data_IF_936626729322
#
_entry.id   IF_936626729322
#
_cell.length_a   1.000
_cell.length_b   1.000
_cell.length_c   1.000
_cell.angle_alpha   90.00
_cell.angle_beta   90.00
_cell.angle_gamma   90.00
#
_symmetry.space_group_name_H-M   'P 1'
#
loop_
_entity.id
_entity.type
_entity.pdbx_description
1 polymer ?
#
# COMPACT_ATOMS: atom_id res chain seq x y z
N UNK A 1 -0.39 4.63 11.91
CA UNK A 1 1.01 4.46 11.41
C UNK A 1 1.24 3.19 11.73
N UNK A 2 0.79 1.92 11.17
CA UNK A 2 0.84 0.46 11.44
C UNK A 2 2.77 0.23 12.42
N UNK A 3 2.67 -0.15 13.43
CA UNK A 3 4.17 -0.38 13.91
C UNK A 3 4.90 -1.50 12.92
N UNK A 4 5.31 -1.29 12.01
CA UNK A 4 5.47 -2.66 11.31
C UNK A 4 6.76 -2.57 11.98
N UNK A 5 7.25 -3.98 11.88
CA UNK A 5 8.51 -4.62 12.12
C UNK A 5 9.62 -4.10 11.69
N UNK A 6 10.91 -3.40 11.75
CA UNK A 6 11.79 -3.13 11.38
C UNK A 6 12.54 -3.93 9.74
N UNK A 7 11.82 -5.29 9.55
CA UNK A 7 11.85 -5.97 8.41
C UNK A 7 10.28 -6.88 8.23
N UNK A 8 9.70 -5.97 7.43
CA UNK A 8 8.06 -6.63 7.64
C UNK A 8 8.47 -7.69 6.63
N UNK A 9 9.09 -8.06 5.86
CA UNK A 9 9.30 -9.30 4.75
C UNK A 9 9.67 -10.50 5.77
N UNK A 10 10.01 -10.83 6.54
CA UNK A 10 10.45 -11.79 7.44
C UNK A 10 8.98 -12.33 8.45
N UNK A 11 8.11 -11.15 8.21
CA UNK A 11 6.85 -11.38 9.09
C UNK A 11 5.61 -12.00 8.42
N UNK A 12 5.74 -13.13 7.27
CA UNK A 12 4.55 -13.38 6.68
C UNK A 12 2.82 -13.35 7.20
N UNK A 13 2.98 -13.79 8.64
CA UNK A 13 1.57 -13.93 9.76
C UNK A 13 1.17 -12.78 9.66
N UNK A 14 1.85 -11.60 9.62
CA UNK A 14 1.01 -10.08 9.52
C UNK A 14 0.41 -9.49 8.21
N UNK A 15 1.26 -10.34 7.18
CA UNK A 15 0.33 -10.08 5.15
C UNK A 15 -1.02 -10.78 5.39
N UNK A 16 -0.63 -11.84 5.76
CA UNK A 16 -2.01 -12.55 5.72
C UNK A 16 -3.16 -12.01 6.20
N UNK A 17 -2.63 -11.17 7.68
CA UNK A 17 -4.11 -10.79 8.47
C UNK A 17 -5.36 -10.03 7.31
N UNK A 18 -4.41 -9.32 6.13
CA UNK A 18 -5.33 -8.46 5.51
C UNK A 18 -6.38 -9.47 4.53
N UNK A 19 -6.00 -10.46 4.28
CA UNK A 19 -6.90 -11.37 3.76
C UNK A 19 -8.37 -12.10 4.51
N UNK A 20 -8.27 -11.70 5.73
CA UNK A 20 -9.31 -12.52 6.44
C UNK A 20 -11.06 -11.38 6.45
N UNK A 21 -10.70 -11.01 5.76
CA UNK A 21 -11.89 -9.66 5.45
C UNK A 21 -11.47 -9.08 3.60
N UNK A 22 -11.36 -9.88 2.29
CA UNK A 22 -10.40 -9.49 1.35
C UNK A 22 -11.84 -8.61 1.02
N UNK A 23 -13.10 -8.98 0.27
CA UNK A 23 -14.40 -7.70 0.43
C UNK A 23 -14.65 -6.69 0.80
N UNK A 24 -14.41 -6.55 2.45
CA UNK A 24 -14.07 -5.44 2.90
C UNK A 24 -12.71 -4.26 2.95
N UNK A 25 -11.75 -5.53 2.39
CA UNK A 25 -10.31 -4.81 2.25
C UNK A 25 -11.25 -3.56 1.24
N UNK A 26 -11.26 -4.77 -0.47
CA UNK A 26 -11.40 -4.20 -1.66
C UNK A 26 -12.14 -3.14 -1.75
N UNK A 27 -13.34 -2.94 -0.96
CA UNK A 27 -13.96 -1.69 -0.91
C UNK A 27 -13.69 -0.64 -0.16
N UNK A 28 -12.92 -1.16 1.18
CA UNK A 28 -12.29 0.29 1.78
C UNK A 28 -10.88 1.28 1.73
N UNK A 29 -10.49 0.22 0.91
CA UNK A 29 -9.10 0.90 0.75
C UNK A 29 -8.75 2.08 -0.49
N UNK A 30 -8.57 2.71 -0.50
CA UNK A 30 -8.00 3.43 -1.60
C UNK A 30 -7.71 3.06 -2.64
N UNK A 31 -7.79 3.65 -3.59
CA UNK A 31 -7.04 3.22 -4.64
C UNK A 31 -6.13 4.30 -5.77
N UNK A 32 -5.66 4.29 -6.45
CA UNK A 32 -4.91 5.11 -6.82
C UNK A 32 -5.01 5.93 -8.05
N UNK A 33 -4.25 7.50 -8.20
CA UNK A 33 -4.72 8.62 -9.59
C UNK A 33 -4.56 7.89 -10.62
N UNK A 34 -5.45 8.29 -11.57
CA UNK A 34 -5.66 8.25 -12.95
C UNK A 34 -3.36 8.84 -13.33
N UNK A 35 -3.40 9.59 -13.45
CA UNK A 35 -1.81 10.18 -13.46
C UNK A 35 -0.84 9.47 -13.16
N UNK A 36 -0.84 8.69 -12.32
CA UNK A 36 -0.03 7.44 -11.89
C UNK A 36 0.00 6.48 -13.02
N UNK A 37 -1.20 6.21 -12.95
CA UNK A 37 -1.22 5.02 -14.03
C UNK A 37 -0.73 5.56 -15.43
N UNK A 38 -1.05 6.07 -16.00
CA UNK A 38 -0.25 6.89 -17.35
C UNK A 38 0.84 7.06 -17.37
N UNK A 39 1.39 7.50 -16.12
CA UNK A 39 3.10 7.65 -16.20
C UNK A 39 3.20 6.57 -16.14
N UNK A 40 2.98 5.59 -15.76
CA UNK A 40 3.69 3.97 -15.63
C UNK A 40 3.26 3.20 -16.92
N UNK A 41 2.19 3.72 -17.21
CA UNK A 41 1.88 3.18 -18.41
C UNK A 41 2.93 3.69 -19.97
N UNK A 42 3.08 4.88 -19.35
CA UNK A 42 3.89 6.08 -20.54
C UNK A 42 5.21 5.52 -20.32
N UNK A 43 5.93 4.99 -19.26
CA UNK A 43 7.46 4.47 -18.71
C UNK A 43 7.74 3.40 -19.70
N UNK A 44 6.90 2.57 -19.54
CA UNK A 44 6.39 1.34 -19.87
C UNK A 44 6.60 0.92 -21.80
N UNK A 45 7.74 0.13 -21.86
CA UNK A 45 7.93 -0.49 -23.03
C UNK A 45 6.65 -1.12 -23.88
N UNK A 46 5.55 -1.84 -22.97
CA UNK A 46 4.38 -2.43 -23.68
C UNK A 46 3.41 -2.58 -22.78
N UNK A 47 2.76 -3.31 -22.34
CA UNK A 47 1.52 -3.35 -21.63
C UNK A 47 1.54 -5.20 -21.12
N UNK A 48 2.74 -5.41 -21.10
CA UNK A 48 2.44 -6.94 -20.54
C UNK A 48 3.04 -6.94 -18.65
N UNK A 49 1.83 -6.63 -17.86
CA UNK A 49 2.50 -6.03 -16.44
C UNK A 49 2.11 -7.61 -15.29
N UNK A 50 3.40 -7.40 -14.63
CA UNK A 50 2.84 -8.39 -13.32
C UNK A 50 3.03 -7.54 -12.45
N UNK A 51 2.08 -7.76 -11.30
CA UNK A 51 1.90 -7.32 -10.39
C UNK A 51 1.81 -7.81 -8.92
N UNK A 52 3.06 -7.62 -8.21
CA UNK A 52 3.77 -8.16 -7.20
C UNK A 52 3.11 -7.45 -5.77
N UNK A 53 2.07 -8.53 -4.99
CA UNK A 53 1.49 -8.25 -3.92
C UNK A 53 0.05 -7.80 -4.62
N UNK A 54 -0.57 -8.47 -5.28
CA UNK A 54 -1.44 -7.72 -6.03
C UNK A 54 -3.32 -7.41 -4.95
N UNK A 55 -2.67 -8.31 -3.81
CA UNK A 55 -4.22 -8.21 -2.89
C UNK A 55 -5.09 -8.56 -3.79
N UNK A 56 -6.71 -7.80 -3.48
CA UNK A 56 -7.59 -8.03 -4.16
C UNK A 56 -7.48 -7.25 -5.61
N UNK A 57 -6.08 -7.30 -6.10
CA UNK A 57 -6.51 -6.53 -7.56
C UNK A 57 -5.92 -4.82 -7.09
N UNK A 58 -6.43 -4.38 -6.17
CA UNK A 58 -6.85 -2.45 -6.03
C UNK A 58 -5.58 -1.91 -7.25
N UNK A 59 -4.84 -1.86 -7.29
CA UNK A 59 -3.58 -1.42 -8.33
C UNK A 59 -3.32 -2.19 -9.29
N UNK A 60 -4.10 -3.32 -9.56
CA UNK A 60 -4.03 -3.79 -11.00
C UNK A 60 -5.04 -3.63 -12.29
N UNK A 61 -6.54 -3.43 -11.00
CA UNK A 61 -7.63 -3.16 -11.93
C UNK A 61 -7.40 -1.68 -13.18
N UNK A 62 -6.53 -0.45 -12.32
CA UNK A 62 -6.34 0.83 -13.32
C UNK A 62 -6.07 0.18 -14.24
N UNK A 63 -5.05 -0.27 -14.45
CA UNK A 63 -4.02 -1.14 -15.53
C UNK A 63 -4.63 -1.88 -16.55
N UNK A 64 -6.06 -3.12 -16.01
CA UNK A 64 -6.27 -3.58 -17.34
C UNK A 64 -7.70 -2.83 -17.42
N UNK A 65 -8.15 -1.53 -17.19
CA UNK A 65 -8.75 -0.92 -17.63
C UNK A 65 -8.31 -0.05 -18.33
N UNK A 66 -7.09 0.49 -18.61
CA UNK A 66 -6.36 1.06 -19.48
C UNK A 66 -5.73 -0.10 -20.88
N UNK A 67 -6.16 -1.58 -20.98
CA UNK A 67 -5.54 -1.82 -21.36
C UNK A 67 -4.22 -3.09 -21.46
N UNK A 68 -3.74 -2.54 -20.19
CA UNK A 68 -2.99 -3.26 -20.15
C UNK A 68 -3.26 -5.17 -19.43
N UNK A 69 -2.37 -5.73 -19.77
CA UNK A 69 -2.29 -7.46 -19.72
C UNK A 69 -1.60 -7.59 -18.28
N UNK A 70 -2.32 -7.87 -16.88
CA UNK A 70 -2.04 -7.67 -15.77
C UNK A 70 -2.16 -9.25 -15.40
N UNK A 71 -1.04 -9.76 -14.83
CA UNK A 71 -0.80 -11.29 -14.05
C UNK A 71 -0.72 -10.61 -12.69
N UNK A 72 -1.17 -10.99 -11.91
CA UNK A 72 -1.26 -10.41 -10.11
C UNK A 72 0.06 -11.80 -9.65
N UNK A 73 0.62 -11.60 -8.84
CA UNK A 73 0.98 -12.31 -7.74
C UNK A 73 1.04 -12.01 -6.30
N UNK A 74 0.56 -13.03 -5.28
CA UNK A 74 -0.34 -12.86 -4.17
C UNK A 74 0.04 -13.83 -3.39
N UNK A 75 0.47 -13.76 -2.42
CA UNK A 75 1.04 -14.38 -1.16
C UNK A 75 -0.22 -15.51 -0.34
N UNK A 76 -1.71 -14.22 -0.03
CA UNK A 76 -2.77 -14.78 0.34
C UNK A 76 -3.50 -15.26 -0.77
N UNK A 77 -3.81 -16.79 -0.31
CA UNK A 77 -4.40 -16.99 -1.49
C UNK A 77 -5.92 -16.76 -1.09
N UNK A 78 -6.79 -15.97 -0.57
CA UNK A 78 -8.35 -15.51 -0.07
C UNK A 78 -7.75 -14.05 -0.98
N UNK A 79 -6.71 -12.97 -0.60
CA UNK A 79 -6.75 -12.14 -0.86
C UNK A 79 -6.91 -12.61 -3.11
N UNK A 80 -5.91 -13.55 -3.16
CA UNK A 80 -5.62 -14.16 -4.91
C UNK A 80 -6.87 -14.48 -5.32
N UNK A 81 -8.07 -15.18 -4.33
CA UNK A 81 -9.33 -15.78 -5.20
C UNK A 81 -10.38 -14.65 -4.77
N UNK A 82 -10.40 -13.37 -3.93
CA UNK A 82 -10.88 -12.05 -4.50
C UNK A 82 -10.53 -12.02 -5.89
N UNK A 83 -9.39 -11.89 -5.92
CA UNK A 83 -9.31 -11.15 -6.96
C UNK A 83 -9.57 -11.63 -8.38
N UNK A 84 -9.33 -12.68 -8.49
CA UNK A 84 -9.73 -13.66 -9.93
C UNK A 84 -11.09 -13.27 -9.49
N UNK A 85 -12.02 -13.40 -8.67
CA UNK A 85 -13.60 -13.18 -9.03
C UNK A 85 -13.81 -12.14 -9.67
N UNK A 86 -12.79 -11.05 -9.41
CA UNK A 86 -12.97 -9.40 -10.27
C UNK A 86 -12.56 -9.80 -11.41
N UNK A 87 -11.68 -10.61 -12.21
CA UNK A 87 -11.32 -10.80 -13.55
C UNK A 87 -9.81 -10.69 -14.07
N UNK A 88 -9.26 -10.83 -12.52
CA UNK A 88 -7.40 -10.70 -12.50
C UNK A 88 -7.15 -11.78 -12.21
N UNK A 89 -5.93 -12.54 -13.54
CA UNK A 89 -5.49 -13.80 -13.04
C UNK A 89 -4.60 -13.53 -12.33
N UNK A 90 -4.38 -14.26 -11.16
CA UNK A 90 -3.25 -14.32 -10.04
C UNK A 90 -2.46 -15.94 -9.42
N UNK A 91 -1.29 -15.87 -9.84
CA UNK A 91 -0.82 -17.00 -9.10
C UNK A 91 -0.40 -16.48 -7.42
N UNK A 92 -0.33 -17.73 -6.63
CA UNK A 92 -0.47 -17.99 -5.07
C UNK A 92 0.65 -18.20 -5.21
N UNK A 93 2.29 -16.84 -4.66
CA UNK A 93 3.35 -17.68 -4.61
C UNK A 93 3.46 -16.10 -3.70
N UNK A 94 4.67 -16.41 -3.12
CA UNK A 94 5.93 -15.61 -2.59
C UNK A 94 6.34 -14.90 -3.79
N UNK A 95 6.64 -13.59 -4.44
CA UNK A 95 7.55 -13.35 -5.21
C UNK A 95 8.82 -13.55 -4.98
N UNK A 96 9.38 -13.64 -4.26
CA UNK A 96 10.67 -14.59 -4.33
C UNK A 96 11.07 -15.80 -4.49
N UNK A 97 10.17 -16.77 -4.73
CA UNK A 97 9.93 -18.27 -4.78
C UNK A 97 9.21 -18.21 -5.90
N UNK A 98 8.25 -17.30 -7.01
CA UNK A 98 7.57 -17.57 -7.97
C UNK A 98 8.10 -17.93 -8.84
N UNK A 99 7.85 -18.83 -9.53
CA UNK A 99 8.37 -19.18 -10.91
C UNK A 99 7.86 -18.53 -12.53
N UNK A 100 7.82 -18.00 -13.08
CA UNK A 100 7.31 -17.13 -14.21
C UNK A 100 7.70 -18.09 -15.64
N UNK A 101 8.08 -19.08 -15.04
CA UNK A 101 8.06 -19.91 -16.45
C UNK A 101 8.71 -19.79 -17.87
N UNK A 102 9.16 -18.80 -17.79
CA UNK A 102 9.98 -18.02 -19.34
C UNK A 102 9.65 -17.19 -19.76
N UNK A 103 8.10 -16.26 -18.78
CA UNK A 103 7.74 -15.36 -19.15
C UNK A 103 8.06 -14.08 -18.99
N UNK A 104 8.41 -12.86 -20.00
CA UNK A 104 8.59 -11.82 -19.59
C UNK A 104 7.77 -10.53 -19.39
N UNK A 105 8.40 -9.66 -18.95
CA UNK A 105 6.63 -8.57 -18.49
C UNK A 105 7.80 -6.95 -19.38
N UNK A 106 6.84 -6.40 -19.39
CA UNK A 106 7.14 -4.77 -20.10
C UNK A 106 7.42 -3.98 -18.57
N UNK A 107 6.42 -4.16 -17.50
CA UNK A 107 6.61 -3.69 -16.38
C UNK A 107 6.19 -4.73 -15.25
N UNK A 108 6.93 -4.56 -13.45
CA UNK A 108 6.51 -4.96 -13.00
C UNK A 108 5.82 -3.87 -11.87
N UNK A 109 4.93 -3.90 -11.56
CA UNK A 109 4.39 -2.88 -10.38
C UNK A 109 4.32 -3.59 -8.77
N UNK A 110 3.78 -2.29 -7.62
CA UNK A 110 3.81 -3.25 -6.71
C UNK A 110 3.24 -2.16 -6.24
N UNK A 111 2.05 -2.07 -5.88
CA UNK A 111 1.01 -0.85 -5.06
C UNK A 111 0.86 -1.50 -3.33
N UNK A 112 1.70 -0.27 -2.59
CA UNK A 112 1.52 -0.71 -1.26
C UNK A 112 1.78 -2.50 -0.75
N UNK A 113 2.75 -2.43 -1.21
CA UNK A 113 3.14 -4.34 -1.08
C UNK A 113 4.67 -4.46 -0.69
N UNK A 114 5.74 -3.59 -2.06
CA UNK A 114 6.44 -3.68 -1.63
C UNK A 114 7.78 -4.51 -0.58
N UNK A 115 7.12 -3.96 0.78
CA UNK A 115 7.49 -3.39 2.12
C UNK A 115 7.66 -4.78 2.66
N UNK A 116 6.89 -5.82 2.32
CA UNK A 116 6.46 -7.49 2.15
C UNK A 116 7.95 -8.29 1.63
N UNK A 117 8.39 -7.63 0.51
CA UNK A 117 9.40 -8.24 -0.41
C UNK A 117 11.00 -8.05 -0.37
N UNK A 118 11.82 -8.96 -0.27
CA UNK A 118 13.01 -8.45 0.21
C UNK A 118 13.74 -7.85 -0.88
N UNK A 119 14.32 -6.43 -0.26
CA UNK A 119 14.62 -5.81 -1.34
C UNK A 119 15.71 -5.94 -2.67
N UNK A 120 16.55 -6.87 -2.05
CA UNK A 120 17.91 -7.23 -3.15
C UNK A 120 17.37 -8.53 -3.50
N UNK A 121 16.74 -9.23 -3.21
CA UNK A 121 15.69 -10.76 -3.48
C UNK A 121 14.81 -10.33 -4.45
N UNK A 122 14.03 -9.38 -4.04
CA UNK A 122 13.34 -8.93 -5.08
C UNK A 122 13.66 -8.55 -5.93
N UNK A 123 14.12 -7.17 -6.27
CA UNK A 123 14.97 -6.18 -7.42
C UNK A 123 16.07 -7.28 -8.63
N UNK A 124 16.04 -8.44 -7.78
CA UNK A 124 17.11 -9.88 -8.68
C UNK A 124 15.99 -10.22 -9.59
N UNK A 125 15.11 -10.56 -8.89
CA UNK A 125 13.52 -11.62 -9.59
C UNK A 125 13.34 -10.28 -10.88
N UNK A 126 12.86 -9.17 -10.39
CA UNK A 126 12.78 -8.25 -11.06
C UNK A 126 13.37 -7.79 -12.30
N UNK A 127 14.76 -7.82 -12.24
CA UNK A 127 15.30 -7.70 -13.03
C UNK A 127 15.25 -8.93 -14.14
N UNK A 128 15.13 -10.63 -13.77
CA UNK A 128 14.91 -11.79 -14.02
C UNK A 128 14.03 -11.94 -15.48
N UNK A 129 12.39 -11.26 -15.02
CA UNK A 129 11.43 -11.11 -15.45
C UNK A 129 11.14 -10.04 -16.05
N UNK A 130 11.60 -8.81 -16.36
CA UNK A 130 11.53 -8.08 -17.48
C UNK A 130 12.25 -8.01 -18.40
N UNK A 131 11.76 -7.65 -19.45
CA UNK A 131 11.88 -7.52 -20.59
C UNK A 131 13.14 -6.23 -20.62
N UNK A 132 14.18 -5.90 -22.09
CA UNK A 132 15.29 -4.88 -22.13
C UNK A 132 14.93 -3.75 -22.13
N UNK A 133 14.77 -3.00 -21.28
CA UNK A 133 14.19 -1.80 -21.54
C UNK A 133 12.92 -1.66 -20.34
N UNK A 134 12.32 -3.10 -19.51
CA UNK A 134 11.20 -3.04 -18.67
C UNK A 134 10.97 -1.91 -17.55
N UNK A 135 9.97 -1.74 -17.24
CA UNK A 135 9.88 -0.85 -16.07
C UNK A 135 9.35 -1.35 -14.65
N UNK A 136 10.62 -1.59 -13.60
CA UNK A 136 10.17 -1.79 -11.97
C UNK A 136 9.55 -0.48 -11.51
N UNK A 137 8.18 -0.40 -11.23
CA UNK A 137 7.44 1.39 -10.26
C UNK A 137 6.77 0.60 -9.02
N UNK A 138 7.32 0.92 -8.09
CA UNK A 138 6.53 0.81 -6.51
C UNK A 138 6.14 2.50 -6.38
N UNK A 139 4.97 2.21 -5.35
CA UNK A 139 4.34 3.01 -5.18
C UNK A 139 3.38 2.59 -3.47
N UNK A 140 2.97 3.74 -2.97
CA UNK A 140 2.43 3.66 -1.78
C UNK A 140 1.91 4.46 -1.77
N UNK A 141 0.27 5.02 -0.90
CA UNK A 141 -0.64 5.85 -0.93
C UNK A 141 -0.25 6.32 0.87
N UNK A 142 0.28 7.65 0.47
CA UNK A 142 0.70 8.18 1.79
C UNK A 142 -0.42 9.17 2.33
N UNK A 143 -0.80 9.55 3.62
CA UNK A 143 -1.97 10.30 4.17
C UNK A 143 -1.63 10.98 5.48
N UNK A 144 -2.32 12.02 5.59
CA UNK A 144 -2.45 12.33 6.99
C UNK A 144 -3.95 12.87 7.14
N UNK A 145 -4.10 12.35 8.76
CA UNK A 145 -5.66 12.68 8.95
C UNK A 145 -5.35 13.81 9.42
N UNK A 146 -6.77 14.66 9.06
CA UNK A 146 -7.44 16.11 9.80
C UNK A 146 -6.89 16.43 11.25
N UNK A 147 -6.14 17.11 12.07
CA UNK A 147 -6.66 16.79 13.55
C UNK A 147 -7.19 16.25 14.34
N UNK A 148 -8.78 17.22 13.76
CA UNK A 148 -9.89 16.62 14.91
C UNK A 148 -10.12 15.14 14.46
N UNK A 149 -9.97 14.69 13.44
CA UNK A 149 -9.68 13.05 13.19
C UNK A 149 -9.08 12.26 13.66
N UNK A 150 -7.70 12.98 13.64
CA UNK A 150 -6.25 12.14 14.44
C UNK A 150 -6.41 12.50 16.16
N UNK A 151 -7.30 13.29 16.72
CA UNK A 151 -7.60 13.77 18.13
C UNK A 151 -8.77 12.20 18.74
N UNK A 152 -9.56 12.40 17.44
CA UNK A 152 -11.26 11.43 17.71
C UNK A 152 -10.53 9.95 17.81
N UNK A 153 -8.98 9.81 16.68
CA UNK A 153 -8.60 8.18 16.46
C UNK A 153 -7.41 7.78 18.22
N UNK A 154 -7.27 8.79 18.42
CA UNK A 154 -6.63 9.05 19.91
C UNK A 154 -7.26 8.57 21.23
N UNK A 155 -8.50 9.37 20.88
CA UNK A 155 -9.36 9.34 21.96
C UNK A 155 -10.05 8.06 22.15
N UNK A 156 -11.07 7.42 20.86
CA UNK A 156 -11.41 6.30 20.72
C UNK A 156 -10.35 4.76 21.33
N UNK A 157 -9.15 5.40 20.92
CA UNK A 157 -8.12 4.15 21.64
C UNK A 157 -7.92 3.67 22.72
N UNK A 158 -7.73 5.32 23.72
CA UNK A 158 -7.82 5.54 25.10
C UNK A 158 -8.91 5.05 25.62
N UNK A 159 -10.38 5.22 25.23
CA UNK A 159 -11.56 4.33 25.88
C UNK A 159 -11.35 3.11 25.47
N UNK A 160 -11.41 2.35 24.58
CA UNK A 160 -11.24 1.23 23.95
C UNK A 160 -10.22 -0.03 24.95
N UNK A 161 -9.55 0.60 25.12
CA UNK A 161 -8.19 0.51 26.15
C UNK A 161 -7.54 1.33 27.16
N UNK A 162 -8.21 1.45 28.02
CA UNK A 162 -8.35 2.20 29.22
C UNK A 162 -6.88 2.06 30.36
N UNK A 163 -6.30 0.63 30.68
CA UNK A 163 -5.34 -0.11 31.12
C UNK A 163 -3.78 -0.18 29.99
N UNK A 164 -4.08 0.52 28.36
CA UNK A 164 -2.85 0.40 27.77
C UNK A 164 -2.58 2.27 28.52
N UNK A 165 -0.67 1.80 28.20
CA UNK A 165 -0.12 2.97 27.56
C UNK A 165 0.08 3.34 26.47
N UNK A 166 -0.78 4.39 26.00
CA UNK A 166 -0.42 5.08 24.51
C UNK A 166 0.49 6.09 24.87
N UNK A 167 1.60 5.12 23.88
CA UNK A 167 2.53 5.98 23.44
C UNK A 167 1.20 7.26 22.07
N UNK A 168 1.92 8.40 22.82
CA UNK A 168 1.30 9.33 21.70
C UNK A 168 1.95 9.36 20.66
N UNK A 169 1.99 9.37 19.12
CA UNK A 169 2.35 9.30 18.25
C UNK A 169 3.28 10.68 18.42
N UNK A 170 4.61 10.80 17.58
CA UNK A 170 5.88 11.57 18.10
C UNK A 170 4.98 13.14 17.62
N UNK A 171 4.84 13.93 18.39
CA UNK A 171 4.25 15.46 17.94
C UNK A 171 4.87 15.80 16.34
N UNK A 172 4.04 16.18 15.61
CA UNK A 172 4.04 16.69 14.30
C UNK A 172 5.34 17.61 14.33
N UNK A 173 6.40 18.02 13.69
CA UNK A 173 6.95 19.85 13.42
C UNK A 173 6.12 20.22 13.15
N UNK A 174 6.73 21.88 13.26
CA UNK A 174 5.60 23.00 13.32
C UNK A 174 4.89 22.94 11.61
N UNK A 175 4.32 23.49 11.29
CA UNK A 175 3.57 23.30 9.66
C UNK A 175 4.63 23.48 8.70
N UNK A 176 5.85 24.52 8.93
CA UNK A 176 6.14 24.48 8.00
C UNK A 176 7.34 23.29 7.82
N UNK A 177 7.49 22.47 8.37
CA UNK A 177 8.37 21.46 8.80
C UNK A 177 7.79 20.23 8.24
N UNK A 178 6.42 20.43 8.53
CA UNK A 178 5.58 19.06 7.88
C UNK A 178 5.33 18.40 6.49
N UNK A 179 5.80 19.17 5.34
CA UNK A 179 6.95 19.11 4.04
C UNK A 179 7.78 17.81 4.16
N UNK A 180 8.75 18.26 5.09
CA UNK A 180 9.78 17.79 5.23
C UNK A 180 10.10 16.56 5.79
N UNK A 181 9.04 16.85 6.81
CA UNK A 181 9.00 15.40 7.76
C UNK A 181 8.46 14.28 6.92
N UNK A 182 6.96 14.94 6.13
CA UNK A 182 6.82 13.91 5.27
C UNK A 182 7.90 13.21 4.45
N UNK A 183 8.61 13.81 3.33
CA UNK A 183 9.27 13.84 2.63
C UNK A 183 10.40 12.34 3.36
N UNK A 184 10.70 13.08 4.78
CA UNK A 184 11.55 11.91 5.31
C UNK A 184 11.27 10.68 6.00
N UNK A 185 10.18 10.48 6.20
CA UNK A 185 9.24 9.34 6.13
C UNK A 185 9.13 8.34 4.91
N UNK A 186 8.72 8.98 3.51
CA UNK A 186 8.59 8.65 2.54
C UNK A 186 9.76 7.67 1.73
N UNK A 187 10.94 9.10 2.35
CA UNK A 187 12.10 8.34 1.79
C UNK A 187 12.82 7.40 2.56
N UNK A 188 12.66 7.36 3.64
CA UNK A 188 13.05 6.16 4.64
C UNK A 188 12.50 4.52 3.92
N UNK A 189 11.19 4.61 3.40
CA UNK A 189 10.23 3.43 2.99
C UNK A 189 11.09 3.13 1.85
N UNK A 190 11.34 4.05 0.75
CA UNK A 190 12.11 3.78 -0.52
C UNK A 190 13.69 3.71 -0.51
N UNK A 191 14.04 3.92 0.49
CA UNK A 191 15.47 3.84 0.79
C UNK A 191 16.17 2.76 0.95
N UNK A 192 15.55 1.85 1.39
CA UNK A 192 16.33 -0.21 1.09
C UNK A 192 15.48 -0.27 -0.48
N UNK A 193 14.31 0.02 -1.20
CA UNK A 193 14.25 -1.01 -1.99
C UNK A 193 14.97 0.06 -3.32
N UNK A 194 15.61 1.22 -2.98
CA UNK A 194 16.52 1.78 -3.92
C UNK A 194 17.62 1.53 -3.95
N UNK A 195 18.35 0.98 -2.68
CA UNK A 195 20.12 0.17 -2.37
C UNK A 195 19.71 -0.93 -3.00
N UNK A 196 18.92 -1.93 -3.06
CA UNK A 196 18.40 -3.04 -3.28
C UNK A 196 18.26 -3.10 -5.08
N UNK A 197 17.76 -2.15 -5.65
CA UNK A 197 17.89 -2.45 -7.05
C UNK A 197 19.17 -1.78 -7.51
N UNK A 198 19.45 -0.72 -6.95
CA UNK A 198 21.55 0.05 -6.98
C UNK A 198 22.24 -1.45 -7.47
N UNK A 199 22.17 -2.05 -5.95
CA UNK A 199 23.28 -3.38 -5.39
C UNK A 199 22.89 -4.02 -6.95
N UNK A 200 21.62 -4.47 -7.63
CA UNK A 200 21.40 -4.99 -8.43
C UNK A 200 22.85 -5.01 -9.50
N UNK A 201 23.15 -3.61 -9.84
CA UNK A 201 23.68 -3.42 -11.03
C UNK A 201 22.66 -3.09 -12.43
N UNK A 202 21.67 -3.70 -12.37
CA UNK A 202 20.65 -4.00 -13.65
C UNK A 202 19.55 -2.94 -14.00
N UNK A 203 19.22 -1.94 -13.14
CA UNK A 203 18.72 -1.04 -13.57
C UNK A 203 19.51 0.70 -13.73
N UNK A 204 18.42 1.67 -14.31
CA UNK A 204 18.95 2.92 -14.21
C UNK A 204 18.82 3.49 -12.71
N UNK A 205 19.64 4.57 -12.18
CA UNK A 205 19.22 4.84 -11.14
C UNK A 205 17.43 5.32 -10.57
N UNK A 206 17.47 4.56 -9.81
CA UNK A 206 15.84 5.15 -9.11
C UNK A 206 15.38 6.58 -9.36
N UNK A 207 13.93 6.26 -10.18
CA UNK A 207 13.86 8.06 -9.97
C UNK A 207 12.69 8.03 -9.32
N UNK A 208 11.99 9.33 -8.69
CA UNK A 208 10.87 9.52 -7.67
C UNK A 208 9.86 9.61 -8.10
N UNK A 209 8.77 9.19 -7.83
CA UNK A 209 7.27 9.60 -7.98
C UNK A 209 6.20 10.61 -7.23
N UNK A 210 5.56 11.10 -7.54
CA UNK A 210 4.61 12.10 -6.40
C UNK A 210 3.70 12.55 -6.91
N UNK A 211 2.13 12.15 -6.57
CA UNK A 211 0.95 12.39 -7.04
C UNK A 211 -0.04 12.66 -6.20
N UNK A 212 -0.42 14.41 -5.96
CA UNK A 212 -1.32 14.40 -4.76
C UNK A 212 -2.71 14.64 -5.39
N UNK A 213 -3.59 13.82 -4.28
CA UNK A 213 -5.03 14.06 -4.85
C UNK A 213 -5.75 13.73 -3.16
N UNK A 214 -7.12 14.20 -3.22
CA UNK A 214 -8.18 14.14 -2.01
C UNK A 214 -8.96 13.01 -2.12
N UNK A 215 -9.32 12.59 -1.17
CA UNK A 215 -10.94 11.67 -1.26
C UNK A 215 -11.72 12.17 0.38
N UNK A 216 -13.21 12.26 0.04
CA UNK A 216 -13.61 12.71 1.01
C UNK A 216 -14.04 11.37 1.56
N UNK A 217 -14.42 11.14 3.12
CA UNK A 217 -14.64 10.01 3.51
C UNK A 217 -15.87 10.12 4.17
N UNK A 218 -17.24 9.63 4.27
CA UNK A 218 -18.29 9.98 5.23
C UNK A 218 -17.83 8.73 6.58
N UNK A 219 -18.32 9.19 7.31
CA UNK A 219 -18.54 8.49 8.54
C UNK A 219 -18.06 6.93 8.36
N UNK A 220 -19.36 6.20 7.55
CA UNK A 220 -19.49 5.09 7.47
C UNK A 220 -18.46 4.56 6.93
N UNK A 221 -17.96 5.01 5.66
CA UNK A 221 -16.70 4.44 4.73
C UNK A 221 -15.81 4.48 5.33
N UNK A 222 -15.56 5.97 6.40
CA UNK A 222 -13.85 5.51 7.92
C UNK A 222 -13.96 4.23 8.56
N UNK A 223 -15.39 3.93 9.21
CA UNK A 223 -15.36 3.30 10.13
C UNK A 223 -15.36 1.61 9.02
N UNK A 224 -15.97 1.08 8.29
CA UNK A 224 -15.40 0.12 7.30
C UNK A 224 -13.78 0.50 6.82
N UNK A 225 -13.05 1.28 6.72
CA UNK A 225 -11.64 1.17 6.52
C UNK A 225 -10.79 1.22 7.40
N UNK A 226 -10.97 1.81 8.99
CA UNK A 226 -10.10 1.94 9.50
C UNK A 226 -9.64 0.52 9.84
N UNK A 227 -10.21 -0.60 9.98
CA UNK A 227 -9.93 -2.26 10.57
C UNK A 227 -9.42 -2.75 9.44
N UNK A 228 -9.18 -2.57 8.03
CA UNK A 228 -8.45 -2.93 6.80
C UNK A 228 -7.13 -2.50 7.32
N UNK A 229 -6.44 -1.15 7.81
CA UNK A 229 -5.35 -0.59 7.94
C UNK A 229 -4.03 -1.61 9.15
N UNK A 230 -4.56 -2.80 9.78
CA UNK A 230 -3.69 -3.17 10.86
C UNK A 230 -3.71 -2.84 12.15
N UNK A 231 -4.28 -1.61 12.58
CA UNK A 231 -4.00 -1.21 13.76
C UNK A 231 -4.46 -1.77 14.70
N UNK A 232 -5.95 -1.90 14.34
CA UNK A 232 -7.21 -2.67 15.43
C UNK A 232 -7.14 -4.06 15.58
N UNK A 233 -5.59 -4.99 14.68
CA UNK A 233 -6.19 -6.56 14.90
C UNK A 233 -5.91 -7.04 16.19
N UNK A 234 -4.61 -6.26 17.10
CA UNK A 234 -4.45 -6.80 18.47
C UNK A 234 -5.80 -6.33 19.19
N UNK A 235 -6.58 -5.74 19.27
CA UNK A 235 -7.67 -5.65 19.90
C UNK A 235 -8.32 -6.66 19.91
N UNK A 236 -9.42 -7.31 20.64
CA UNK A 236 -10.43 -8.29 20.88
C UNK A 236 -11.64 -7.42 20.78
N UNK A 237 -12.74 -7.94 20.26
CA UNK A 237 -14.08 -7.88 19.55
C UNK A 237 -14.74 -6.75 20.62
N UNK A 238 -14.85 -7.06 21.21
CA UNK A 238 -15.46 -5.56 22.22
C UNK A 238 -14.76 -4.60 22.47
N UNK A 239 -13.63 -4.32 22.45
CA UNK A 239 -12.61 -3.38 22.20
C UNK A 239 -12.78 -2.48 21.08
N UNK A 240 -12.48 -3.41 19.65
CA UNK A 240 -12.86 -3.11 18.20
C UNK A 240 -14.32 -1.80 18.11
N UNK A 241 -15.53 -2.49 18.85
CA UNK A 241 -16.43 -2.59 18.68
C UNK A 241 -16.67 -1.38 19.47
N UNK A 242 -16.22 -0.97 20.79
CA UNK A 242 -16.00 -0.04 21.32
C UNK A 242 -15.54 1.35 20.81
N UNK A 243 -14.23 1.33 19.94
CA UNK A 243 -13.47 2.06 19.13
C UNK A 243 -13.96 2.43 18.26
N UNK A 244 -14.78 1.58 17.28
CA UNK A 244 -15.33 1.94 16.26
C UNK A 244 -16.56 2.62 16.27
N UNK A 245 -17.72 2.50 17.86
CA UNK A 245 -18.40 3.06 17.86
C UNK A 245 -18.28 4.67 18.51
N UNK A 246 -17.22 4.88 19.57
CA UNK A 246 -16.48 6.20 20.05
C UNK A 246 -15.86 7.10 18.72
N UNK A 247 -15.43 6.46 17.90
CA UNK A 247 -14.77 6.94 16.77
C UNK A 247 -15.96 7.42 15.70
N UNK A 248 -16.68 7.09 15.54
CA UNK A 248 -18.39 7.65 15.00
C UNK A 248 -19.21 8.41 15.07
N UNK A 249 -18.79 8.52 16.78
CA UNK A 249 -20.13 9.34 17.41
C UNK A 249 -18.84 10.60 16.99
N UNK A 250 -17.61 10.69 17.34
CA UNK A 250 -16.35 11.56 16.89
C UNK A 250 -16.89 12.06 15.72
N UNK A 251 -16.97 11.65 14.96
CA UNK A 251 -16.92 11.80 13.36
C UNK A 251 -18.46 12.51 13.00
N UNK A 252 -19.75 12.35 13.48
CA UNK A 252 -20.20 12.45 13.40
C UNK A 252 -20.51 14.02 13.83
N UNK A 253 -19.90 14.03 15.15
CA UNK A 253 -20.10 15.72 15.74
C UNK A 253 -19.20 16.76 14.82
N UNK A 254 -17.71 15.83 14.07
CA UNK A 254 -16.91 17.30 13.01
C UNK A 254 -18.17 16.96 11.88
N UNK A 255 -19.36 16.65 11.63
CA UNK A 255 -19.90 16.99 10.52
C UNK A 255 -20.11 15.57 9.81
N UNK A 256 -20.16 14.35 10.35
CA UNK A 256 -20.10 13.24 9.68
C UNK A 256 -19.42 12.98 8.28
N UNK A 257 -18.68 13.64 7.87
CA UNK A 257 -17.54 13.37 6.79
C UNK A 257 -16.19 14.23 7.00
N UNK A 258 -15.23 13.67 6.34
CA UNK A 258 -14.05 14.60 6.17
C UNK A 258 -13.12 14.41 4.96
N UNK A 259 -12.57 14.79 4.27
CA UNK A 259 -11.41 15.31 3.28
C UNK A 259 -10.07 14.61 3.93
N UNK A 260 -9.22 13.67 3.54
CA UNK A 260 -8.00 13.01 3.12
C UNK A 260 -7.23 13.64 1.94
N UNK A 261 -6.24 14.38 2.49
CA UNK A 261 -4.93 14.78 1.09
C UNK A 261 -4.24 13.00 1.66
N UNK A 262 -4.32 12.95 -0.06
CA UNK A 262 -3.33 11.70 -0.06
C UNK A 262 -2.27 12.34 -1.47
N UNK A 263 -0.87 11.51 -1.19
CA UNK A 263 -0.41 11.90 -1.66
C UNK A 263 0.37 10.11 -1.95
N UNK A 264 0.13 9.83 -3.08
CA UNK A 264 0.73 8.45 -3.94
C UNK A 264 1.83 8.82 -4.41
N UNK A 265 3.30 8.13 -3.34
CA UNK A 265 4.43 8.58 -4.05
C UNK A 265 5.38 7.25 -4.02
N UNK A 266 6.55 7.33 -4.62
CA UNK A 266 7.07 5.94 -5.51
C UNK A 266 8.38 6.27 -6.33
N UNK A 267 9.03 4.97 -6.47
CA UNK A 267 9.68 5.02 -7.28
C UNK A 267 9.94 4.09 -8.44
N UNK A 268 10.69 4.59 -9.56
CA UNK A 268 10.69 3.83 -11.11
C UNK A 268 12.05 3.72 -11.45
N UNK A 269 12.11 2.63 -11.90
CA UNK A 269 13.75 2.42 -12.69
C UNK A 269 13.60 1.34 -13.86
N UNK A 270 14.66 1.36 -14.39
CA UNK A 270 14.44 1.16 -16.25
C UNK A 270 15.42 -0.30 -16.35
N UNK A 271 15.23 -1.71 -16.41
CA UNK A 271 16.14 -2.69 -16.68
C UNK A 271 16.89 -1.94 -17.74
N UNK A 272 18.42 -2.09 -17.83
CA UNK A 272 19.32 -2.04 -18.51
C UNK A 272 19.76 -2.85 -19.07
#
# INVERSE_FOLDING_TARGET
MSNLSPEPHKNRQMAEWFGLDAARYDRARPGYPEALVDRIIALSPGKNFVDVGCGTGISSRPFQAAGCMVLGVEVDGRMAEFARGRGLDVEVARFEDWEPAGRTFDAVVSGTAWHWVDPLAGARKVAGVLSPSGLLALFDNAFELPPAVMAAHGAAYRHAMPDATFQEPPRKPAEDDAEEYAKQIYAKQYVKAAEGIRQTGAFSEPEELRFEWDRTYTRDEWLDAVPTQGGLNHLDEDARARFLAHLGAAIDELGGSFTINYATEGITAIRR
#
